data_IF_016471974659
#
_entry.id   IF_016471974659
#
_cell.length_a   1.000
_cell.length_b   1.000
_cell.length_c   1.000
_cell.angle_alpha   90.00
_cell.angle_beta   90.00
_cell.angle_gamma   90.00
#
_symmetry.space_group_name_H-M   'P 1'
#
loop_
_entity.id
_entity.type
_entity.pdbx_description
1 polymer ?
#
# COMPACT_ATOMS: atom_id res chain seq x y z
N UNK A 1 21.60 -0.47 0.64
CA UNK A 1 22.48 0.78 0.40
C UNK A 1 21.82 1.85 -0.80
N UNK A 2 20.71 1.50 -0.66
CA UNK A 2 20.14 2.43 -2.09
C UNK A 2 19.48 3.91 -1.32
N UNK A 3 19.78 4.77 -0.23
CA UNK A 3 19.34 6.07 0.39
C UNK A 3 19.87 6.96 0.09
N UNK A 4 20.53 6.87 -0.47
CA UNK A 4 21.64 8.20 -0.81
C UNK A 4 21.95 8.14 -2.58
N UNK A 5 21.81 7.10 -3.03
CA UNK A 5 21.67 7.01 -4.81
C UNK A 5 21.71 8.25 -5.23
N UNK A 6 20.48 9.08 -4.99
CA UNK A 6 19.98 10.23 -5.66
C UNK A 6 20.92 11.56 -5.12
N UNK A 7 21.03 11.75 -3.99
CA UNK A 7 22.23 12.49 -3.55
C UNK A 7 23.70 12.74 -4.07
N UNK A 8 24.35 11.27 -3.93
CA UNK A 8 25.21 10.78 -5.21
C UNK A 8 25.56 11.60 -6.39
N UNK A 9 24.38 10.78 -6.84
CA UNK A 9 24.08 11.36 -8.46
C UNK A 9 24.54 12.66 -8.43
N UNK A 10 23.83 13.53 -7.78
CA UNK A 10 23.71 15.05 -7.51
C UNK A 10 25.19 15.48 -7.12
N UNK A 11 25.68 14.83 -6.01
CA UNK A 11 27.21 15.48 -6.06
C UNK A 11 28.33 15.43 -7.20
N UNK A 12 28.07 13.99 -8.00
CA UNK A 12 28.52 13.42 -8.63
C UNK A 12 28.32 14.57 -10.33
N UNK A 13 27.20 14.79 -10.36
CA UNK A 13 26.66 15.72 -11.57
C UNK A 13 26.91 17.17 -11.09
N UNK A 14 27.16 17.95 -9.86
CA UNK A 14 27.51 19.02 -9.70
C UNK A 14 29.28 19.29 -9.59
N UNK A 15 29.63 18.33 -9.47
CA UNK A 15 31.54 17.99 -9.33
C UNK A 15 31.66 18.20 -10.39
N UNK A 16 30.75 17.66 -11.75
CA UNK A 16 31.36 17.42 -12.82
C UNK A 16 31.15 18.73 -13.77
N UNK A 17 30.15 19.47 -13.48
CA UNK A 17 29.49 20.19 -14.33
C UNK A 17 30.68 21.85 -13.81
N UNK A 18 30.94 21.59 -12.24
CA UNK A 18 31.65 22.49 -11.45
C UNK A 18 33.54 22.22 -12.24
N UNK A 19 33.92 21.43 -12.51
CA UNK A 19 35.38 21.26 -13.20
C UNK A 19 35.20 21.57 -15.03
N UNK A 20 33.62 21.16 -15.27
CA UNK A 20 33.83 21.53 -16.80
C UNK A 20 33.85 23.13 -16.98
N UNK A 21 33.08 23.93 -16.24
CA UNK A 21 32.99 25.40 -15.87
C UNK A 21 34.33 26.20 -15.67
N UNK A 22 35.32 24.79 -14.94
CA UNK A 22 36.77 26.17 -14.92
C UNK A 22 37.48 25.43 -16.43
N UNK A 23 37.81 24.05 -16.44
CA UNK A 23 37.91 23.76 -17.79
C UNK A 23 37.40 24.24 -19.34
N UNK A 24 36.58 24.40 -19.45
CA UNK A 24 36.22 25.05 -20.62
C UNK A 24 36.37 26.78 -20.23
N UNK A 25 36.51 27.36 -19.25
CA UNK A 25 36.44 28.97 -19.07
C UNK A 25 34.86 28.88 -19.04
N UNK A 26 33.47 28.50 -18.97
CA UNK A 26 32.41 28.73 -18.92
C UNK A 26 32.00 29.50 -18.29
N UNK A 27 31.76 30.80 -18.44
CA UNK A 27 30.80 31.63 -17.62
C UNK A 27 29.42 31.20 -17.64
N UNK A 28 29.02 29.85 -17.17
CA UNK A 28 27.59 29.01 -17.16
C UNK A 28 26.09 30.06 -16.74
N UNK A 29 26.58 30.06 -15.85
CA UNK A 29 25.67 31.71 -15.17
C UNK A 29 25.25 32.83 -16.39
N UNK A 30 26.19 33.55 -16.74
CA UNK A 30 26.12 34.69 -18.02
C UNK A 30 25.40 33.85 -19.19
N UNK A 31 25.46 32.33 -19.49
CA UNK A 31 25.27 32.10 -20.53
C UNK A 31 23.95 31.79 -20.48
N UNK A 32 23.63 31.50 -19.11
CA UNK A 32 22.45 31.39 -18.53
C UNK A 32 21.41 32.37 -18.80
N UNK A 33 22.32 33.33 -18.01
CA UNK A 33 21.32 34.74 -18.15
C UNK A 33 21.41 34.97 -19.58
N UNK A 34 22.33 35.13 -20.57
CA UNK A 34 22.15 35.48 -22.27
C UNK A 34 21.06 34.47 -22.83
N UNK A 35 21.10 33.68 -22.52
CA UNK A 35 19.75 32.45 -23.02
C UNK A 35 18.75 32.95 -22.42
N UNK A 36 18.19 33.40 -21.00
CA UNK A 36 17.09 34.04 -20.95
C UNK A 36 16.85 35.05 -21.55
N UNK A 37 17.75 36.14 -21.90
CA UNK A 37 17.40 37.23 -22.41
C UNK A 37 17.50 37.05 -23.95
N UNK A 38 18.12 36.13 -25.01
CA UNK A 38 17.10 35.83 -25.70
C UNK A 38 15.92 35.25 -26.15
N UNK A 39 15.13 35.24 -25.02
CA UNK A 39 13.44 34.79 -25.03
C UNK A 39 12.76 36.08 -24.86
N UNK A 40 13.52 37.72 -24.50
CA UNK A 40 13.21 38.41 -24.11
C UNK A 40 12.09 39.05 -25.48
N UNK A 41 12.65 38.88 -26.63
CA UNK A 41 11.67 38.88 -27.77
C UNK A 41 10.04 38.32 -27.91
N UNK A 42 10.17 37.50 -26.87
CA UNK A 42 8.89 36.51 -27.13
C UNK A 42 7.87 36.72 -25.44
N UNK A 43 8.63 37.52 -24.69
CA UNK A 43 8.01 37.73 -23.52
C UNK A 43 7.40 36.57 -22.83
N UNK A 44 8.55 35.49 -22.90
CA UNK A 44 8.44 34.24 -22.25
C UNK A 44 9.00 34.31 -20.87
N UNK A 45 9.63 35.36 -20.70
CA UNK A 45 10.57 35.45 -19.61
C UNK A 45 9.39 35.69 -18.35
N UNK A 46 8.41 36.45 -18.63
CA UNK A 46 7.30 36.69 -17.46
C UNK A 46 6.62 35.65 -17.35
N UNK A 47 6.46 34.48 -18.45
CA UNK A 47 5.43 33.23 -18.44
C UNK A 47 6.46 32.18 -17.52
N UNK A 48 7.66 32.15 -17.93
CA UNK A 48 9.02 31.00 -16.75
C UNK A 48 8.54 31.14 -15.70
N UNK A 49 8.61 31.87 -15.02
CA UNK A 49 8.57 31.97 -13.59
C UNK A 49 7.21 31.45 -12.94
N UNK A 50 6.09 32.10 -13.27
CA UNK A 50 4.89 31.38 -12.64
C UNK A 50 5.01 29.59 -12.99
N UNK A 51 5.21 29.55 -14.75
CA UNK A 51 5.10 27.85 -14.94
C UNK A 51 6.43 27.35 -13.92
N UNK A 52 7.57 27.90 -13.41
CA UNK A 52 8.08 27.36 -12.96
C UNK A 52 7.82 27.16 -11.54
N UNK A 53 7.21 27.79 -10.75
CA UNK A 53 6.93 27.43 -9.95
C UNK A 53 5.41 26.28 -9.68
N UNK A 54 4.44 26.16 -10.84
CA UNK A 54 4.12 25.73 -10.30
C UNK A 54 4.20 24.33 -10.97
N UNK A 55 5.50 24.05 -11.89
CA UNK A 55 5.91 22.91 -12.08
C UNK A 55 6.38 22.26 -10.65
N UNK A 56 7.25 22.57 -9.60
CA UNK A 56 7.49 22.82 -8.47
C UNK A 56 6.39 21.77 -7.82
N UNK A 57 5.19 23.07 -7.87
CA UNK A 57 3.85 22.16 -7.06
C UNK A 57 3.50 20.78 -7.15
N UNK A 58 3.24 20.68 -8.63
CA UNK A 58 3.34 19.72 -9.21
C UNK A 58 3.92 18.68 -9.11
N UNK A 59 5.07 18.75 -9.05
CA UNK A 59 6.34 17.71 -8.35
C UNK A 59 5.89 17.28 -7.06
N UNK A 60 5.81 18.11 -6.31
CA UNK A 60 5.75 17.88 -4.74
C UNK A 60 4.22 17.34 -4.80
N UNK A 61 3.58 17.84 -5.30
CA UNK A 61 1.91 16.61 -5.20
C UNK A 61 2.04 15.57 -5.61
N UNK A 62 2.46 14.78 -7.35
CA UNK A 62 2.90 13.61 -7.69
C UNK A 62 3.50 13.01 -6.56
N UNK A 63 4.59 13.55 -6.01
CA UNK A 63 5.70 12.93 -4.81
C UNK A 63 4.50 12.30 -3.64
N UNK A 64 3.88 13.20 -3.22
CA UNK A 64 3.06 13.04 -2.03
C UNK A 64 2.06 11.86 -2.37
N UNK A 65 1.49 11.78 -3.98
CA UNK A 65 0.31 11.01 -4.14
C UNK A 65 1.33 9.75 -4.22
N UNK A 66 1.96 9.50 -4.76
CA UNK A 66 2.77 8.61 -4.95
C UNK A 66 3.19 7.91 -3.74
N UNK A 67 3.42 8.23 -2.41
CA UNK A 67 3.92 7.76 -1.06
C UNK A 67 2.64 7.21 -0.32
N UNK A 68 1.60 8.14 -1.03
CA UNK A 68 0.04 7.99 -0.49
C UNK A 68 -0.44 6.47 -0.69
N UNK A 69 -0.34 6.33 -2.33
CA UNK A 69 -0.74 4.94 -2.95
C UNK A 69 0.02 3.82 -2.38
N UNK A 70 1.55 4.23 -2.32
CA UNK A 70 2.41 3.17 -2.03
C UNK A 70 1.93 3.02 -0.25
N UNK A 71 1.53 3.76 0.67
CA UNK A 71 0.94 3.47 1.96
C UNK A 71 -0.38 2.45 2.14
N UNK A 72 -1.23 3.04 1.17
CA UNK A 72 -2.30 2.67 0.92
C UNK A 72 -2.38 0.62 0.83
N UNK A 73 -1.51 1.11 -0.28
CA UNK A 73 -1.49 -0.39 -0.76
C UNK A 73 -0.52 -1.46 0.14
N UNK A 74 0.05 -1.42 0.57
CA UNK A 74 0.89 -1.57 2.06
C UNK A 74 -0.25 -1.76 2.92
N UNK A 75 -0.94 -1.27 3.44
CA UNK A 75 -2.18 -1.35 4.85
C UNK A 75 -2.68 -2.45 4.30
N UNK A 76 -3.47 -2.68 2.87
CA UNK A 76 -3.92 -3.44 2.34
C UNK A 76 -3.46 -5.01 2.27
N UNK A 77 -2.43 -4.88 1.90
CA UNK A 77 -0.94 -6.80 1.97
C UNK A 77 -1.22 -6.85 3.14
N UNK A 78 -1.01 -6.31 4.17
CA UNK A 78 -0.78 -6.67 5.44
C UNK A 78 -2.11 -6.91 5.94
N UNK A 79 -2.99 -6.34 5.19
CA UNK A 79 -4.56 -6.58 6.07
C UNK A 79 -5.03 -8.26 5.17
N UNK A 80 -4.63 -8.59 4.11
CA UNK A 80 -4.70 -9.55 3.22
C UNK A 80 -4.16 -11.13 4.16
N UNK A 81 -3.15 -10.72 3.68
CA UNK A 81 -1.83 -11.63 5.13
C UNK A 81 -2.89 -11.67 6.35
N UNK A 82 -3.18 -10.89 7.19
CA UNK A 82 -3.52 -11.14 7.96
C UNK A 82 -4.95 -11.58 7.91
N UNK A 83 -5.77 -11.96 6.87
CA UNK A 83 -6.99 -12.49 6.79
C UNK A 83 -6.49 -13.95 6.55
N UNK A 84 -5.83 -13.80 5.92
CA UNK A 84 -5.51 -15.80 5.55
C UNK A 84 -4.55 -15.99 6.54
N UNK A 85 -3.89 -15.54 7.61
CA UNK A 85 -3.42 -16.19 8.22
C UNK A 85 -4.91 -16.59 9.25
N UNK A 86 -5.53 -15.88 9.63
CA UNK A 86 -6.65 -15.86 10.41
C UNK A 86 -7.60 -17.04 9.94
N UNK A 87 -7.58 -17.12 8.59
CA UNK A 87 -8.48 -18.43 8.09
C UNK A 87 -7.93 -19.75 8.43
N UNK A 88 -6.34 -19.69 8.10
CA UNK A 88 -5.50 -20.71 8.20
C UNK A 88 -5.56 -21.33 9.88
N UNK A 89 -5.20 -20.34 10.71
CA UNK A 89 -6.21 -20.53 12.69
C UNK A 89 -6.80 -21.11 12.99
N UNK A 90 -8.01 -20.64 12.31
CA UNK A 90 -9.37 -20.85 12.34
C UNK A 90 -10.06 -22.20 11.69
N UNK A 91 -9.34 -22.41 10.82
CA UNK A 91 -9.75 -23.67 10.17
C UNK A 91 -9.20 -24.70 10.84
N UNK A 92 -7.35 -24.69 11.34
CA UNK A 92 -6.63 -25.55 12.01
C UNK A 92 -7.76 -26.01 13.60
N UNK A 93 -8.33 -24.31 14.23
CA UNK A 93 -8.85 -24.99 15.45
C UNK A 93 -10.43 -25.48 14.95
N UNK A 94 -11.06 -25.64 13.88
CA UNK A 94 -12.29 -26.07 13.45
C UNK A 94 -11.72 -27.67 13.40
N UNK A 95 -10.54 -28.39 12.87
CA UNK A 95 -10.16 -29.64 12.58
C UNK A 95 -10.09 -29.83 14.02
N UNK A 96 -9.47 -29.50 15.13
CA UNK A 96 -9.14 -29.68 16.73
C UNK A 96 -10.77 -29.93 16.77
N UNK A 97 -11.58 -28.87 16.90
CA UNK A 97 -13.43 -28.73 17.19
C UNK A 97 -13.95 -30.54 16.79
N UNK A 98 -13.74 -30.90 15.31
CA UNK A 98 -14.05 -32.34 14.94
C UNK A 98 -13.70 -33.34 15.52
N UNK A 99 -12.16 -32.85 16.33
CA UNK A 99 -11.90 -34.38 17.24
C UNK A 99 -12.98 -34.41 18.79
N UNK A 100 -12.53 -33.00 19.21
CA UNK A 100 -13.51 -33.30 20.38
C UNK A 100 -14.99 -34.00 20.04
N UNK A 101 -15.51 -33.45 19.03
CA UNK A 101 -17.31 -34.01 18.16
C UNK A 101 -16.74 -35.00 18.37
N UNK A 102 -15.98 -35.63 17.82
CA UNK A 102 -15.50 -37.37 17.04
C UNK A 102 -15.76 -38.47 18.96
N UNK A 103 -15.19 -37.43 19.29
CA UNK A 103 -14.70 -37.61 21.19
C UNK A 103 -16.09 -37.72 21.91
N UNK A 104 -16.85 -36.99 21.64
CA UNK A 104 -17.84 -36.60 22.77
C UNK A 104 -19.01 -37.60 22.22
N UNK A 105 -19.42 -37.84 20.35
CA UNK A 105 -20.07 -39.16 19.93
C UNK A 105 -19.84 -40.37 20.59
N UNK A 106 -18.67 -40.76 20.72
CA UNK A 106 -18.03 -42.11 21.28
C UNK A 106 -18.19 -41.46 22.47
N UNK A 107 -18.48 -41.06 23.86
CA UNK A 107 -18.39 -40.91 24.78
C UNK A 107 -20.37 -41.29 25.68
N UNK A 108 -20.17 -42.36 26.36
CA UNK A 108 -21.39 -43.08 26.91
C UNK A 108 -22.29 -42.20 27.49
N UNK A 109 -23.17 -41.47 27.64
CA UNK A 109 -24.06 -40.96 28.67
C UNK A 109 -23.49 -39.50 28.20
N UNK A 110 -22.85 -38.92 27.15
CA UNK A 110 -23.05 -37.57 26.45
C UNK A 110 -24.52 -37.19 25.79
N UNK A 111 -24.49 -35.54 26.14
CA UNK A 111 -25.97 -35.01 25.78
C UNK A 111 -25.94 -34.86 24.49
N UNK A 112 -26.99 -35.33 23.44
CA UNK A 112 -27.01 -35.59 22.14
C UNK A 112 -27.48 -33.88 22.11
N UNK A 113 -28.54 -33.38 22.49
CA UNK A 113 -28.49 -32.21 22.24
C UNK A 113 -27.63 -30.83 22.36
N UNK A 114 -26.55 -31.40 23.50
CA UNK A 114 -25.06 -30.24 23.79
C UNK A 114 -24.16 -30.45 21.89
N UNK A 115 -24.15 -31.49 22.04
CA UNK A 115 -23.42 -32.03 20.88
C UNK A 115 -24.27 -31.53 19.26
N UNK A 116 -25.43 -31.31 19.45
CA UNK A 116 -26.72 -30.55 18.07
C UNK A 116 -26.04 -29.13 18.55
N UNK A 117 -26.16 -28.35 19.54
CA UNK A 117 -25.40 -27.35 19.24
C UNK A 117 -24.16 -26.78 18.86
N UNK A 118 -23.39 -28.06 19.35
CA UNK A 118 -21.87 -27.77 19.01
C UNK A 118 -21.30 -27.68 17.26
N UNK A 119 -22.44 -28.71 16.99
CA UNK A 119 -22.33 -28.65 15.15
C UNK A 119 -22.75 -27.51 14.61
N UNK A 120 -23.80 -26.57 14.98
CA UNK A 120 -24.81 -25.50 14.39
C UNK A 120 -23.74 -24.51 14.57
N UNK A 121 -23.12 -24.58 15.66
CA UNK A 121 -22.01 -23.32 16.43
C UNK A 121 -21.06 -23.64 15.14
N UNK A 122 -20.10 -24.56 15.32
CA UNK A 122 -18.91 -24.70 13.87
C UNK A 122 -19.38 -24.72 12.65
N UNK A 123 -20.37 -25.26 12.01
CA UNK A 123 -21.07 -25.05 10.48
C UNK A 123 -21.11 -23.51 10.61
N UNK A 124 -22.25 -22.58 11.40
CA UNK A 124 -22.11 -21.10 11.07
C UNK A 124 -20.48 -19.83 11.65
N UNK A 125 -19.93 -21.14 12.20
CA UNK A 125 -18.89 -20.17 12.13
C UNK A 125 -17.89 -20.96 10.99
N UNK A 126 -17.66 -21.54 10.50
CA UNK A 126 -16.88 -22.22 9.25
C UNK A 126 -17.53 -21.35 8.34
N UNK A 127 -18.79 -21.20 8.08
CA UNK A 127 -19.54 -20.13 6.84
C UNK A 127 -19.03 -18.75 6.47
N UNK A 128 -19.29 -17.88 8.07
CA UNK A 128 -18.54 -17.09 8.60
C UNK A 128 -17.46 -16.73 8.15
N UNK A 129 -16.37 -17.40 7.85
CA UNK A 129 -14.64 -17.77 7.59
C UNK A 129 -14.89 -17.49 6.05
N UNK A 130 -15.30 -18.45 5.50
CA UNK A 130 -15.50 -18.52 4.10
C UNK A 130 -16.01 -17.28 3.49
N UNK A 131 -16.80 -16.98 3.63
CA UNK A 131 -17.69 -15.76 3.73
C UNK A 131 -16.85 -14.20 3.52
N UNK A 132 -15.81 -14.27 4.82
CA UNK A 132 -14.88 -13.36 5.17
C UNK A 132 -13.69 -13.41 3.70
N UNK A 133 -13.09 -14.97 3.63
CA UNK A 133 -11.91 -15.59 2.74
C UNK A 133 -12.53 -14.90 1.43
N UNK A 134 -13.58 -15.05 0.64
CA UNK A 134 -13.74 -14.81 -0.32
C UNK A 134 -13.71 -13.28 -0.42
N UNK A 135 -13.90 -12.37 0.17
CA UNK A 135 -13.78 -10.67 0.03
C UNK A 135 -12.61 -10.16 -1.19
N UNK A 136 -13.52 -10.21 -2.28
CA UNK A 136 -12.88 -8.99 -3.46
C UNK A 136 -12.68 -8.03 -3.31
N UNK A 137 -13.14 -7.22 -1.91
CA UNK A 137 -12.49 -5.81 -1.63
C UNK A 137 -12.87 -5.81 -0.07
N UNK A 138 -11.62 -5.13 0.34
CA UNK A 138 -11.74 -4.92 1.76
C UNK A 138 -12.08 -3.56 2.14
N UNK A 139 -12.98 -3.32 2.05
CA UNK A 139 -13.84 -1.87 3.01
C UNK A 139 -14.76 -2.61 4.32
N UNK A 140 -14.48 -1.75 5.04
CA UNK A 140 -15.67 -1.47 5.99
C UNK A 140 -17.14 -1.92 5.83
N UNK A 141 -17.46 -1.33 5.00
CA UNK A 141 -18.98 -1.94 4.55
C UNK A 141 -19.24 -3.32 3.87
N UNK A 142 -17.99 -3.55 2.94
CA UNK A 142 -17.88 -5.40 2.35
C UNK A 142 -17.60 -6.43 3.23
N UNK A 143 -16.77 -6.08 4.13
CA UNK A 143 -16.71 -6.61 6.09
C UNK A 143 -17.60 -7.20 6.56
N UNK A 144 -18.46 -5.97 7.00
CA UNK A 144 -19.47 -6.08 8.00
C UNK A 144 -21.17 -6.37 7.17
N UNK A 145 -20.45 -6.87 6.08
CA UNK A 145 -22.05 -7.33 5.30
C UNK A 145 -21.82 -8.82 4.93
N UNK A 146 -20.58 -9.13 5.10
CA UNK A 146 -19.85 -10.62 4.75
C UNK A 146 -19.90 -11.58 5.96
N UNK A 147 -20.31 -10.49 7.39
CA UNK A 147 -20.94 -11.44 8.07
C UNK A 147 -21.91 -11.36 9.17
N UNK A 148 -22.71 -10.56 8.49
CA UNK A 148 -23.99 -9.88 8.87
C UNK A 148 -25.19 -10.35 8.01
N UNK A 149 -24.84 -11.27 7.09
CA UNK A 149 -25.41 -11.73 5.87
C UNK A 149 -26.82 -12.89 6.55
N UNK A 150 -26.73 -13.26 7.38
CA UNK A 150 -27.26 -14.70 7.65
C UNK A 150 -27.71 -14.68 9.01
N UNK A 151 -28.21 -13.37 9.78
CA UNK A 151 -29.05 -12.75 10.69
C UNK A 151 -30.55 -12.94 10.36
#
# INVERSE_FOLDING_TARGET
>A
MNKYKLTLLGLVFSSFIYVSTILLELDLFDQFITFLKSFDYLEIDELIFPFLIFCVFLFIDMRRNSKKVQLENAKLNIYKAMLCSSHHILNNFIYQMDIFKLTAEDTPGFDAKVLSFYEDIISNASYQIDSLSNLTTIDEFSIRTSVMSNQ
#
